data_IF_645655780206
#
_entry.id   IF_645655780206
#
_cell.length_a   1.000
_cell.length_b   1.000
_cell.length_c   1.000
_cell.angle_alpha   90.00
_cell.angle_beta   90.00
_cell.angle_gamma   90.00
#
_symmetry.space_group_name_H-M   'P 1'
#
loop_
_entity.id
_entity.type
_entity.pdbx_description
1 polymer ?
#
# COMPACT_ATOMS: atom_id res chain seq x y z
N UNK A 1 3.23 21.93 9.70
CA UNK A 1 2.23 21.53 8.76
C UNK A 1 1.62 20.22 9.13
N UNK A 2 0.75 20.12 9.69
CA UNK A 2 0.03 18.18 9.85
C UNK A 2 -1.16 18.67 8.52
N UNK A 3 -0.41 17.68 7.93
CA UNK A 3 -1.76 17.56 7.23
C UNK A 3 -2.80 16.43 7.29
N UNK A 4 -4.27 16.91 7.11
CA UNK A 4 -5.23 16.65 7.59
C UNK A 4 -5.49 15.00 7.24
N UNK A 5 -5.34 13.91 7.91
CA UNK A 5 -4.75 12.64 7.68
C UNK A 5 -6.56 12.10 6.83
N UNK A 6 -7.37 12.90 6.60
CA UNK A 6 -8.66 12.50 6.19
C UNK A 6 -7.96 12.99 4.44
N UNK A 7 -6.76 13.27 4.10
CA UNK A 7 -6.52 13.65 2.70
C UNK A 7 -5.07 12.83 2.47
N UNK A 8 -4.75 11.90 3.63
CA UNK A 8 -3.98 10.81 2.82
C UNK A 8 -3.94 10.21 2.43
N UNK A 9 -3.57 8.60 0.84
CA UNK A 9 -4.01 7.69 0.61
C UNK A 9 -2.89 7.05 0.32
N UNK A 10 -3.29 5.56 0.36
CA UNK A 10 -2.32 4.62 -0.23
C UNK A 10 -1.61 4.92 -1.19
N UNK A 11 -0.46 4.21 -1.25
CA UNK A 11 0.32 4.45 -2.17
C UNK A 11 0.79 2.91 -3.22
N UNK A 12 0.20 1.50 -2.11
CA UNK A 12 0.62 0.36 -3.26
C UNK A 12 0.13 0.38 -4.39
N UNK A 13 -0.99 1.50 -4.79
CA UNK A 13 -0.90 1.48 -6.70
C UNK A 13 -1.05 2.21 -7.05
N UNK A 14 0.08 2.73 -7.87
CA UNK A 14 0.08 4.01 -8.27
C UNK A 14 -0.25 3.91 -10.70
N UNK A 15 -1.27 4.26 -10.63
CA UNK A 15 -1.04 4.97 -12.38
C UNK A 15 -0.43 5.78 -12.67
N UNK A 16 0.94 5.76 -13.31
CA UNK A 16 1.60 6.93 -14.47
C UNK A 16 1.87 6.53 -15.59
N UNK A 17 2.29 7.65 -16.55
CA UNK A 17 2.68 7.95 -17.78
C UNK A 17 3.66 8.71 -17.86
N UNK A 18 4.48 8.96 -18.78
CA UNK A 18 5.83 9.49 -18.93
C UNK A 18 5.59 11.39 -18.64
N UNK A 19 4.63 11.25 -18.30
CA UNK A 19 4.33 13.09 -18.05
C UNK A 19 4.92 13.11 -16.57
N UNK A 20 4.06 12.46 -16.06
CA UNK A 20 4.84 12.00 -14.39
C UNK A 20 6.51 11.95 -14.01
N UNK A 21 7.56 11.55 -14.98
CA UNK A 21 8.61 11.39 -15.01
C UNK A 21 9.69 12.66 -13.44
N UNK A 22 9.13 13.67 -14.38
CA UNK A 22 9.47 14.66 -13.10
C UNK A 22 9.16 14.73 -11.67
N UNK A 23 7.77 14.64 -11.54
CA UNK A 23 7.62 14.26 -10.08
C UNK A 23 8.03 13.35 -9.32
N UNK A 24 8.60 11.99 -10.12
CA UNK A 24 8.89 10.92 -9.38
C UNK A 24 10.61 11.51 -8.71
N UNK A 25 10.97 12.03 -9.77
CA UNK A 25 12.29 12.78 -9.58
C UNK A 25 12.42 13.18 -7.96
N UNK A 26 11.70 14.26 -8.44
CA UNK A 26 11.03 15.34 -7.23
C UNK A 26 10.95 14.22 -5.90
N UNK A 27 9.83 13.48 -6.00
CA UNK A 27 10.31 11.98 -4.86
C UNK A 27 11.13 12.04 -4.11
N UNK A 28 12.35 11.51 -5.25
CA UNK A 28 13.94 10.73 -4.94
C UNK A 28 14.14 11.83 -4.50
N UNK A 29 14.69 12.65 -4.69
CA UNK A 29 15.39 14.42 -4.33
C UNK A 29 14.64 14.74 -3.08
N UNK A 30 13.36 14.12 -2.72
CA UNK A 30 12.63 14.86 -1.11
C UNK A 30 13.37 13.70 -0.33
N UNK A 31 13.52 12.56 -0.40
CA UNK A 31 13.45 11.43 -0.07
C UNK A 31 15.29 11.49 1.14
N UNK A 32 15.63 11.52 -0.45
CA UNK A 32 17.13 12.04 0.00
C UNK A 32 17.19 12.97 0.98
N UNK A 33 16.79 13.83 0.56
CA UNK A 33 17.18 15.55 1.39
C UNK A 33 16.78 15.11 2.83
N UNK A 34 15.87 14.92 3.06
CA UNK A 34 15.13 15.18 4.52
C UNK A 34 15.12 13.17 4.87
N UNK A 35 16.09 12.50 4.65
CA UNK A 35 15.79 11.17 4.40
C UNK A 35 16.02 11.13 6.37
N UNK A 36 16.94 11.57 7.23
CA UNK A 36 17.04 11.27 8.27
C UNK A 36 15.18 11.84 9.24
N UNK A 37 14.74 12.72 8.62
CA UNK A 37 13.52 13.19 9.19
C UNK A 37 12.52 11.86 8.93
N UNK A 38 12.32 11.38 8.19
CA UNK A 38 11.76 10.71 7.06
C UNK A 38 12.39 8.96 7.95
N UNK A 39 12.94 8.79 8.22
CA UNK A 39 13.01 7.52 9.22
C UNK A 39 13.42 7.67 10.97
N UNK A 40 13.16 9.06 11.42
CA UNK A 40 12.97 9.44 12.64
C UNK A 40 11.48 9.13 12.70
N UNK A 41 11.03 9.69 11.24
CA UNK A 41 8.98 9.64 11.16
C UNK A 41 8.33 8.13 11.02
N UNK A 42 9.31 7.22 10.62
CA UNK A 42 8.78 6.28 10.72
C UNK A 42 9.53 5.56 12.03
N UNK A 43 10.14 5.58 12.77
CA UNK A 43 10.59 4.91 13.95
C UNK A 43 9.63 5.30 14.42
N UNK A 44 8.86 6.69 14.40
CA UNK A 44 8.13 7.01 15.97
C UNK A 44 6.93 6.22 15.38
N UNK A 45 6.15 6.95 14.43
CA UNK A 45 4.80 6.32 14.03
C UNK A 45 4.36 5.42 13.08
N UNK A 46 5.63 4.58 12.79
CA UNK A 46 5.43 2.78 12.09
C UNK A 46 4.70 3.20 10.67
N UNK A 47 5.14 4.57 10.55
CA UNK A 47 4.58 4.55 8.97
C UNK A 47 5.53 3.98 8.02
N UNK A 48 5.03 3.83 6.78
CA UNK A 48 6.22 3.27 5.50
C UNK A 48 6.61 4.57 4.80
N UNK A 49 7.93 4.11 4.17
CA UNK A 49 9.02 5.95 4.14
C UNK A 49 8.73 5.96 2.55
N UNK A 50 7.88 5.35 2.00
CA UNK A 50 7.62 5.88 0.72
C UNK A 50 6.14 7.02 0.63
N UNK A 51 5.52 6.48 1.39
CA UNK A 51 3.64 6.79 1.64
C UNK A 51 4.04 8.19 1.80
N UNK A 52 4.90 8.69 2.59
CA UNK A 52 5.05 9.92 3.03
C UNK A 52 5.49 11.04 2.43
N UNK A 53 6.38 10.73 1.85
CA UNK A 53 7.12 11.93 0.93
C UNK A 53 6.23 11.65 -0.70
N UNK A 54 5.39 10.89 -0.96
CA UNK A 54 4.59 10.89 -2.21
C UNK A 54 3.01 11.91 -2.14
N UNK A 55 2.45 11.50 -0.47
CA UNK A 55 1.51 11.91 0.26
C UNK A 55 1.95 13.97 0.07
N UNK A 56 2.99 14.28 0.54
CA UNK A 56 3.70 15.01 0.87
C UNK A 56 3.75 16.03 -0.35
N UNK A 57 4.32 15.38 -1.07
CA UNK A 57 4.73 16.33 -2.48
C UNK A 57 3.25 16.46 -3.54
N UNK A 58 2.40 15.83 -3.78
CA UNK A 58 1.24 15.16 -3.79
C UNK A 58 0.35 17.03 -3.37
N UNK A 59 -0.29 17.14 -2.05
CA UNK A 59 -0.46 18.22 -1.40
C UNK A 59 0.27 19.25 -1.55
N UNK A 60 1.54 19.49 -1.68
CA UNK A 60 1.91 20.91 -1.68
C UNK A 60 2.31 21.46 -3.11
N UNK A 61 2.36 20.24 -4.50
CA UNK A 61 2.16 20.81 -5.74
C UNK A 61 1.03 20.76 -6.17
N UNK A 62 -0.27 20.91 -5.26
CA UNK A 62 -1.53 20.83 -5.84
C UNK A 62 -2.00 19.84 -6.89
N UNK A 63 -1.12 18.78 -6.85
CA UNK A 63 -1.58 17.52 -8.27
C UNK A 63 -2.55 16.74 -7.98
N UNK A 64 -3.45 16.99 -9.39
CA UNK A 64 -4.78 16.47 -9.34
C UNK A 64 -5.03 14.58 -9.08
N UNK A 65 -5.47 14.56 -8.28
CA UNK A 65 -5.05 12.68 -8.53
C UNK A 65 -7.06 12.32 -8.72
N UNK A 66 -6.77 11.36 -8.81
CA UNK A 66 -7.91 10.54 -9.11
C UNK A 66 -7.37 9.35 -8.52
N UNK A 67 -8.36 8.95 -7.14
CA UNK A 67 -8.26 7.93 -6.22
C UNK A 67 -8.99 6.44 -7.00
N UNK A 68 -8.51 5.81 -7.14
CA UNK A 68 -8.90 4.26 -7.44
C UNK A 68 -9.97 3.84 -6.78
N UNK A 69 -10.76 3.07 -7.11
CA UNK A 69 -12.05 1.80 -6.23
C UNK A 69 -10.86 1.06 -5.80
N UNK A 70 -11.49 1.11 -4.92
CA UNK A 70 -11.13 0.04 -3.71
C UNK A 70 -10.49 -1.52 -4.07
N UNK A 71 -11.55 -1.82 -5.13
CA UNK A 71 -11.16 -3.33 -5.76
C UNK A 71 -9.63 -2.78 -6.57
N UNK A 72 -8.92 -2.22 -6.49
CA UNK A 72 -7.63 -2.23 -7.36
C UNK A 72 -6.33 -2.08 -6.10
N UNK A 73 -7.02 -2.12 -4.95
CA UNK A 73 -5.67 -1.91 -3.87
C UNK A 73 -6.13 -2.46 -2.42
N UNK A 74 -7.24 -3.94 -2.35
CA UNK A 74 -7.41 -4.45 -1.62
C UNK A 74 -6.40 -4.49 -0.48
N UNK A 75 -5.87 -3.47 0.74
CA UNK A 75 -5.49 -3.65 1.43
C UNK A 75 -5.53 -4.04 2.88
N UNK A 76 -6.63 -4.74 3.26
CA UNK A 76 -7.49 -4.73 4.64
C UNK A 76 -7.53 -6.02 4.85
N UNK A 77 -6.47 -6.76 4.19
CA UNK A 77 -6.32 -8.52 3.81
C UNK A 77 -6.38 -9.15 5.53
N UNK A 78 -6.27 -8.04 6.63
CA UNK A 78 -5.70 -9.12 7.86
C UNK A 78 -7.35 -8.94 8.45
N UNK A 79 -8.32 -8.42 8.00
CA UNK A 79 -9.34 -8.46 8.87
C UNK A 79 -10.26 -9.30 8.32
N UNK A 80 -10.88 -9.78 9.88
CA UNK A 80 -11.95 -11.41 9.77
C UNK A 80 -12.72 -11.71 8.75
N UNK A 81 -13.58 -10.66 8.67
CA UNK A 81 -14.30 -11.05 7.10
C UNK A 81 -13.43 -11.54 5.69
N UNK A 82 -12.08 -11.14 5.76
CA UNK A 82 -11.46 -12.02 4.49
C UNK A 82 -10.38 -12.73 4.56
N UNK A 83 -10.26 -13.03 6.19
CA UNK A 83 -9.69 -14.17 7.00
C UNK A 83 -10.57 -15.59 6.76
N UNK A 84 -12.04 -15.10 6.25
CA UNK A 84 -13.29 -16.15 6.82
C UNK A 84 -12.86 -16.94 5.30
N UNK A 85 -13.03 -18.77 5.52
CA UNK A 85 -13.26 -19.65 4.96
C UNK A 85 -14.08 -19.76 3.71
N UNK A 86 -14.81 -18.94 3.39
CA UNK A 86 -15.52 -18.63 2.08
C UNK A 86 -14.76 -17.62 0.84
N UNK A 87 -13.82 -17.39 1.23
CA UNK A 87 -12.99 -15.99 0.20
C UNK A 87 -13.90 -15.19 -0.44
N UNK A 88 -15.04 -14.56 0.28
CA UNK A 88 -16.03 -13.53 -0.24
C UNK A 88 -14.95 -12.65 -0.89
N UNK A 89 -13.98 -11.81 -0.49
CA UNK A 89 -13.10 -10.95 -1.05
C UNK A 89 -12.66 -10.48 -2.09
N UNK A 90 -12.66 -12.51 -2.64
CA UNK A 90 -12.39 -12.77 -4.03
C UNK A 90 -13.56 -12.44 -5.09
N UNK A 91 -14.39 -12.32 -4.68
CA UNK A 91 -15.76 -12.02 -5.25
C UNK A 91 -15.72 -10.31 -6.18
N UNK A 92 -14.85 -9.12 -5.36
CA UNK A 92 -14.92 -7.69 -5.80
C UNK A 92 -13.34 -7.19 -6.08
N UNK A 93 -12.61 -8.36 -5.59
CA UNK A 93 -10.53 -7.55 -5.90
C UNK A 93 -10.48 -7.60 -6.80
N UNK A 94 -9.39 -7.19 -7.02
CA UNK A 94 -8.52 -6.93 -8.64
C UNK A 94 -6.97 -7.34 -8.41
N UNK A 95 -6.74 -6.55 -7.53
CA UNK A 95 -5.49 -6.61 -6.30
C UNK A 95 -5.55 -7.15 -5.21
N UNK A 96 -4.76 -7.92 -4.63
CA UNK A 96 -4.64 -7.81 -3.03
C UNK A 96 -3.43 -7.54 -2.96
N UNK A 97 -3.38 -6.63 -1.91
CA UNK A 97 -1.93 -6.55 -0.68
C UNK A 97 -2.15 -7.09 0.31
N UNK A 98 -1.31 -8.09 0.51
CA UNK A 98 -0.80 -8.53 2.16
C UNK A 98 0.19 -8.33 2.75
N UNK A 99 0.14 -6.55 2.85
CA UNK A 99 0.81 -6.15 4.10
C UNK A 99 0.10 -5.99 5.11
N UNK A 100 1.07 -5.68 6.45
CA UNK A 100 0.17 -5.33 7.57
C UNK A 100 -0.17 -6.71 8.42
N UNK A 101 -0.29 -8.11 7.67
CA UNK A 101 -0.56 -9.60 7.80
C UNK A 101 0.72 -9.75 8.95
N UNK A 102 0.61 -10.56 10.06
CA UNK A 102 1.58 -10.67 10.94
C UNK A 102 2.79 -11.93 9.89
N UNK A 103 3.91 -11.74 9.73
CA UNK A 103 4.82 -12.29 9.05
C UNK A 103 6.24 -12.54 10.08
N UNK A 104 6.42 -13.46 10.51
CA UNK A 104 7.54 -13.81 11.59
C UNK A 104 7.67 -15.52 11.34
N UNK A 105 8.61 -15.97 12.22
CA UNK A 105 9.14 -16.96 11.82
C UNK A 105 8.12 -18.03 12.58
N UNK A 106 7.42 -17.68 13.39
CA UNK A 106 6.29 -18.44 13.83
C UNK A 106 4.89 -18.77 13.19
N UNK A 107 4.99 -17.70 13.24
CA UNK A 107 3.53 -17.16 12.38
C UNK A 107 3.40 -16.83 11.11
N UNK A 108 3.38 -17.66 10.07
CA UNK A 108 3.48 -17.09 8.54
C UNK A 108 1.76 -16.85 7.98
N UNK A 109 1.44 -16.21 8.39
CA UNK A 109 0.35 -16.06 8.21
C UNK A 109 -0.01 -15.36 6.48
N UNK A 110 0.44 -14.04 6.32
CA UNK A 110 0.98 -13.64 4.74
C UNK A 110 1.19 -14.40 3.20
N UNK A 111 2.24 -15.69 3.70
CA UNK A 111 2.36 -16.80 2.94
C UNK A 111 1.18 -17.58 2.76
N UNK A 112 0.37 -18.07 3.80
CA UNK A 112 -0.82 -18.98 3.72
C UNK A 112 -1.76 -18.00 3.11
N UNK A 113 -2.12 -16.86 3.30
CA UNK A 113 -3.13 -16.23 2.79
C UNK A 113 -3.03 -16.21 1.29
N UNK A 114 -1.44 -16.19 1.04
CA UNK A 114 -0.93 -15.90 -0.45
C UNK A 114 -1.64 -17.40 -1.26
N UNK A 115 -0.99 -18.30 -0.63
CA UNK A 115 -0.99 -19.74 -0.97
C UNK A 115 -2.21 -19.86 -1.19
N UNK A 116 -3.32 -19.42 0.01
CA UNK A 116 -4.84 -19.83 0.06
C UNK A 116 -5.54 -19.30 -1.32
N UNK A 117 -5.36 -18.01 -1.28
CA UNK A 117 -5.95 -17.23 -2.38
C UNK A 117 -5.19 -17.66 -3.72
N UNK A 118 -4.27 -17.94 -3.99
CA UNK A 118 -3.71 -18.41 -5.55
C UNK A 118 -4.73 -20.25 -5.82
N UNK A 119 -4.01 -21.05 -4.92
CA UNK A 119 -5.32 -21.89 -4.64
C UNK A 119 -6.97 -21.91 -5.14
N UNK A 120 -7.18 -21.04 -4.42
CA UNK A 120 -8.62 -20.54 -5.08
C UNK A 120 -9.06 -20.11 -6.34
N UNK A 121 -8.16 -19.56 -7.11
CA UNK A 121 -8.12 -19.36 -8.41
C UNK A 121 -7.83 -20.19 -9.47
N UNK A 122 -6.50 -20.59 -8.97
CA UNK A 122 -5.62 -21.49 -9.82
C UNK A 122 -5.75 -22.59 -9.95
N UNK A 123 -6.25 -23.79 -8.38
CA UNK A 123 -6.02 -24.86 -8.02
C UNK A 123 -4.78 -25.01 -7.26
N UNK A 124 -4.26 -26.33 -6.72
CA UNK A 124 -3.34 -26.74 -5.99
C UNK A 124 -1.85 -26.15 -6.67
N UNK A 125 -1.13 -25.82 -6.05
CA UNK A 125 0.09 -25.50 -6.71
C UNK A 125 1.08 -26.88 -7.21
N UNK A 126 1.37 -27.11 -8.44
CA UNK A 126 1.75 -28.10 -9.36
C UNK A 126 3.40 -27.38 -8.64
#
# INVERSE_FOLDING_TARGET
YMMPWAKSFDCGIIIVNKTHRQFFQDIVNFYFTYQDNLIKLQQTFFNGTDQTPVNMLVHRNNIDLKLLPYEFNMNDMNRKEILSDDMLFTKCGWIYQYNAIPNNEENKLTNYFMEKTYKHFYGELV
#
